data_IF_772694950713
#
_entry.id   IF_772694950713
#
_cell.length_a   1.000
_cell.length_b   1.000
_cell.length_c   1.000
_cell.angle_alpha   90.00
_cell.angle_beta   90.00
_cell.angle_gamma   90.00
#
_symmetry.space_group_name_H-M   'P 1'
#
loop_
_entity.id
_entity.type
_entity.pdbx_description
1 polymer ?
#
# COMPACT_ATOMS: atom_id res chain seq x y z
N UNK A 1 27.54 -87.49 -48.33
CA UNK A 1 27.31 -86.56 -47.11
C UNK A 1 27.72 -85.18 -47.02
N UNK A 2 28.75 -84.45 -47.80
CA UNK A 2 29.14 -83.38 -47.57
C UNK A 2 28.50 -82.35 -47.70
N UNK A 3 27.16 -82.17 -48.86
CA UNK A 3 26.77 -81.29 -49.22
C UNK A 3 25.27 -80.37 -48.25
N UNK A 4 25.28 -81.26 -47.64
CA UNK A 4 24.01 -81.51 -46.15
C UNK A 4 24.65 -80.37 -45.15
N UNK A 5 25.92 -81.24 -44.72
CA UNK A 5 26.74 -80.50 -44.05
C UNK A 5 27.03 -78.78 -44.16
N UNK A 6 27.64 -78.57 -45.12
CA UNK A 6 28.13 -77.44 -46.06
C UNK A 6 26.60 -76.53 -45.53
N UNK A 7 25.51 -76.77 -46.09
CA UNK A 7 24.32 -75.81 -46.43
C UNK A 7 23.50 -75.33 -44.85
N UNK A 8 24.20 -76.61 -43.70
CA UNK A 8 24.08 -76.26 -42.32
C UNK A 8 24.61 -75.56 -41.22
N UNK A 9 25.91 -75.87 -42.07
CA UNK A 9 26.91 -74.31 -41.94
C UNK A 9 26.39 -73.17 -41.80
N UNK A 10 25.94 -72.95 -43.29
CA UNK A 10 25.50 -71.50 -43.63
C UNK A 10 24.58 -71.21 -43.06
N UNK A 11 23.50 -72.09 -42.68
CA UNK A 11 22.36 -71.52 -42.30
C UNK A 11 22.74 -71.02 -40.35
N UNK A 12 23.90 -71.92 -39.93
CA UNK A 12 24.44 -71.21 -38.86
C UNK A 12 24.94 -70.09 -38.60
N UNK A 13 25.70 -69.89 -40.27
CA UNK A 13 26.59 -68.19 -40.09
C UNK A 13 25.66 -67.30 -40.11
N UNK A 14 24.86 -67.88 -40.76
CA UNK A 14 23.48 -66.50 -41.31
C UNK A 14 22.87 -66.04 -40.04
N UNK A 15 22.50 -67.03 -39.69
CA UNK A 15 21.89 -66.92 -37.50
C UNK A 15 23.27 -66.20 -36.90
N UNK A 16 23.93 -66.60 -37.14
CA UNK A 16 25.20 -66.09 -36.27
C UNK A 16 25.49 -64.56 -36.74
N UNK A 17 25.04 -63.66 -37.91
CA UNK A 17 25.19 -62.62 -38.25
C UNK A 17 23.83 -61.71 -38.50
N UNK A 18 22.57 -62.52 -37.95
CA UNK A 18 21.73 -61.37 -37.37
C UNK A 18 21.48 -61.63 -36.14
N UNK A 19 21.81 -62.07 -35.19
CA UNK A 19 22.24 -62.49 -33.85
C UNK A 19 22.98 -61.25 -33.63
N UNK A 20 24.39 -60.96 -34.27
CA UNK A 20 25.61 -59.78 -33.90
C UNK A 20 24.92 -58.72 -34.31
N UNK A 21 23.35 -58.48 -35.42
CA UNK A 21 22.85 -57.16 -36.05
C UNK A 21 22.23 -56.72 -34.65
N UNK A 22 21.36 -57.86 -34.54
CA UNK A 22 20.14 -57.64 -33.05
C UNK A 22 20.88 -57.45 -31.73
N UNK A 23 22.06 -58.22 -31.39
CA UNK A 23 23.23 -57.57 -30.03
C UNK A 23 23.49 -56.00 -30.31
N UNK A 24 23.74 -55.83 -30.96
CA UNK A 24 24.28 -53.80 -31.63
C UNK A 24 23.16 -53.14 -31.41
N UNK A 25 22.20 -53.52 -32.08
CA UNK A 25 20.85 -53.00 -31.60
C UNK A 25 20.25 -52.79 -30.63
N UNK A 26 20.30 -54.19 -30.10
CA UNK A 26 20.01 -54.49 -28.43
C UNK A 26 20.56 -53.46 -27.78
N UNK A 27 22.19 -52.99 -28.00
CA UNK A 27 23.18 -52.32 -27.06
C UNK A 27 22.64 -50.81 -26.83
N UNK A 28 22.29 -50.25 -28.53
CA UNK A 28 22.17 -49.09 -28.68
C UNK A 28 20.44 -48.94 -28.23
N UNK A 29 19.70 -49.58 -27.99
CA UNK A 29 18.60 -49.54 -27.49
C UNK A 29 18.31 -49.66 -25.73
N UNK A 30 19.48 -50.30 -25.05
CA UNK A 30 19.76 -49.94 -23.63
C UNK A 30 20.28 -48.67 -23.20
N UNK A 31 21.26 -48.51 -24.30
CA UNK A 31 21.79 -47.46 -23.69
C UNK A 31 21.53 -46.16 -23.71
N UNK A 32 20.34 -45.79 -25.09
CA UNK A 32 19.25 -45.06 -24.64
C UNK A 32 18.14 -45.04 -23.86
N UNK A 33 17.61 -46.01 -23.03
CA UNK A 33 17.05 -46.76 -22.12
C UNK A 33 17.72 -45.44 -21.15
N UNK A 34 18.84 -46.82 -20.39
CA UNK A 34 20.27 -45.62 -19.65
C UNK A 34 19.91 -43.68 -19.13
N UNK A 35 20.15 -43.15 -20.63
CA UNK A 35 20.18 -42.33 -20.43
C UNK A 35 18.83 -41.07 -20.47
N UNK A 36 17.79 -41.84 -20.96
CA UNK A 36 16.28 -41.21 -20.75
C UNK A 36 16.03 -41.34 -19.15
N UNK A 37 16.62 -42.47 -18.46
CA UNK A 37 16.48 -42.41 -16.99
C UNK A 37 17.23 -41.66 -16.45
N UNK A 38 18.44 -41.96 -16.79
CA UNK A 38 19.23 -40.40 -15.89
C UNK A 38 18.19 -39.28 -15.92
N UNK A 39 18.03 -39.11 -17.24
CA UNK A 39 17.11 -37.55 -17.77
C UNK A 39 16.76 -37.31 -17.23
N UNK A 40 15.26 -38.21 -16.91
CA UNK A 40 14.00 -38.22 -16.00
C UNK A 40 14.60 -37.88 -14.03
N UNK A 41 15.40 -38.80 -13.81
CA UNK A 41 15.96 -38.42 -12.45
C UNK A 41 16.23 -37.34 -12.37
N UNK A 42 16.96 -36.82 -12.97
CA UNK A 42 17.51 -35.02 -13.19
C UNK A 42 16.33 -33.66 -13.53
N UNK A 43 15.51 -34.66 -14.41
CA UNK A 43 14.36 -33.56 -14.24
C UNK A 43 13.37 -33.46 -12.77
N UNK A 44 13.32 -35.03 -12.32
CA UNK A 44 12.56 -34.78 -10.64
C UNK A 44 13.23 -34.32 -9.76
N UNK A 45 14.38 -34.03 -9.61
CA UNK A 45 15.33 -32.66 -8.92
C UNK A 45 14.77 -31.76 -9.36
N UNK A 46 14.92 -31.25 -10.23
CA UNK A 46 14.55 -30.05 -11.14
C UNK A 46 13.46 -29.45 -10.21
N UNK A 47 12.40 -30.58 -10.90
CA UNK A 47 10.76 -30.29 -10.19
C UNK A 47 10.38 -30.26 -8.57
N UNK A 48 11.26 -30.94 -7.81
CA UNK A 48 11.20 -30.94 -6.51
C UNK A 48 11.53 -28.92 -6.12
N UNK A 49 12.99 -28.78 -6.66
CA UNK A 49 13.35 -27.62 -6.33
C UNK A 49 12.44 -26.19 -6.72
N UNK A 50 11.94 -26.45 -7.70
CA UNK A 50 10.49 -25.43 -8.10
C UNK A 50 9.49 -25.57 -7.26
N UNK A 51 9.20 -26.51 -7.02
CA UNK A 51 8.47 -26.61 -5.89
C UNK A 51 8.20 -25.90 -4.59
N UNK A 52 9.73 -26.23 -3.91
CA UNK A 52 10.09 -26.08 -2.59
C UNK A 52 10.04 -24.31 -2.93
N UNK A 53 10.66 -23.52 -3.94
CA UNK A 53 10.82 -22.55 -4.52
C UNK A 53 9.16 -21.90 -4.21
N UNK A 54 8.80 -22.66 -4.72
CA UNK A 54 6.73 -22.00 -4.58
C UNK A 54 6.41 -21.80 -3.67
N UNK A 55 6.72 -22.60 -2.59
CA UNK A 55 6.22 -22.80 -1.10
C UNK A 55 7.20 -21.60 -0.37
N UNK A 56 8.55 -21.52 -1.19
CA UNK A 56 9.08 -19.82 -0.15
C UNK A 56 8.14 -18.89 -0.35
N UNK A 57 7.93 -18.82 -1.97
CA UNK A 57 7.50 -17.55 -2.45
C UNK A 57 6.06 -17.41 -1.69
N UNK A 58 5.02 -18.30 -1.38
CA UNK A 58 3.61 -18.28 -1.36
C UNK A 58 4.20 -17.69 0.11
N UNK A 59 4.70 -18.45 1.41
CA UNK A 59 5.19 -18.11 2.87
C UNK A 59 5.55 -16.08 2.53
N UNK A 60 6.35 -15.96 2.04
CA UNK A 60 6.76 -14.31 1.93
C UNK A 60 5.97 -13.69 1.57
N UNK A 61 5.02 -14.01 0.28
CA UNK A 61 3.55 -13.21 0.18
C UNK A 61 2.73 -13.15 1.33
N UNK A 62 2.38 -14.25 2.68
CA UNK A 62 1.92 -14.34 3.95
C UNK A 62 2.64 -13.55 4.75
N UNK A 63 3.64 -13.81 4.70
CA UNK A 63 4.30 -12.29 5.39
C UNK A 63 4.66 -11.09 5.39
N UNK A 64 4.06 -10.40 3.88
CA UNK A 64 3.87 -9.07 3.56
C UNK A 64 2.21 -8.78 3.92
N UNK A 65 1.64 -9.62 3.66
CA UNK A 65 0.09 -9.60 4.09
C UNK A 65 -0.23 -9.30 5.28
N UNK A 66 0.60 -10.04 6.00
CA UNK A 66 0.38 -9.75 7.95
C UNK A 66 1.19 -8.11 7.85
N UNK A 67 2.11 -7.76 7.25
CA UNK A 67 2.54 -6.53 7.49
C UNK A 67 1.45 -5.61 7.19
N UNK A 68 1.19 -5.84 5.83
CA UNK A 68 0.14 -4.71 5.53
C UNK A 68 -1.17 -5.06 6.80
N UNK A 69 -1.56 -5.78 7.28
CA UNK A 69 -2.58 -5.79 8.51
C UNK A 69 -2.09 -5.09 9.71
N UNK A 70 -0.86 -5.10 9.69
CA UNK A 70 -0.42 -4.23 11.02
C UNK A 70 -0.07 -3.07 10.83
N UNK A 71 0.06 -2.42 9.59
CA UNK A 71 -0.27 -1.09 9.08
C UNK A 71 -1.15 -0.72 9.42
N UNK A 72 -2.35 -1.24 8.73
CA UNK A 72 -3.72 -1.06 8.87
C UNK A 72 -4.24 -0.72 10.33
N UNK A 73 -3.65 -2.00 10.87
CA UNK A 73 -4.12 -1.92 12.85
C UNK A 73 -3.24 -0.15 13.41
N UNK A 74 -2.25 -0.30 12.64
CA UNK A 74 -1.74 1.07 13.56
C UNK A 74 -1.94 2.30 12.82
N UNK A 75 -2.32 2.29 11.50
CA UNK A 75 -3.50 3.99 10.82
C UNK A 75 -4.68 3.56 11.87
N UNK A 76 -5.60 2.97 11.95
CA UNK A 76 -6.45 3.04 12.96
C UNK A 76 -6.36 3.39 14.03
N UNK A 77 -5.08 2.72 15.15
CA UNK A 77 -5.05 3.40 16.20
C UNK A 77 -4.55 4.91 16.23
N UNK A 78 -3.93 5.25 15.00
CA UNK A 78 -3.36 6.79 14.94
C UNK A 78 -4.54 7.51 14.57
N UNK A 79 -5.56 7.20 13.86
CA UNK A 79 -7.02 7.62 13.60
C UNK A 79 -7.57 8.10 14.82
N UNK A 80 -7.65 7.32 15.50
CA UNK A 80 -8.82 7.32 16.86
C UNK A 80 -7.60 8.14 17.93
N UNK A 81 -6.38 8.26 18.07
CA UNK A 81 -5.28 9.30 18.70
C UNK A 81 -5.94 10.83 18.35
N UNK A 82 -5.57 10.86 16.80
CA UNK A 82 -6.12 12.17 16.27
C UNK A 82 -7.34 12.61 16.74
N UNK A 83 -8.63 11.42 16.77
CA UNK A 83 -10.25 11.97 17.12
C UNK A 83 -10.38 12.45 18.48
N UNK A 84 -9.59 11.80 19.17
CA UNK A 84 -9.63 12.08 20.85
C UNK A 84 -8.62 12.85 21.19
N UNK A 85 -7.80 13.69 20.54
CA UNK A 85 -6.92 14.61 20.52
C UNK A 85 -8.03 16.24 19.81
N UNK A 86 -9.08 15.85 19.20
CA UNK A 86 -9.58 16.92 18.44
C UNK A 86 -10.78 17.14 19.23
N UNK A 87 -11.01 16.03 20.33
CA UNK A 87 -12.63 16.27 21.29
C UNK A 87 -12.17 17.12 21.99
N UNK A 88 -10.38 16.50 22.75
CA UNK A 88 -10.27 17.01 23.83
C UNK A 88 -9.93 18.80 23.68
N UNK A 89 -9.30 19.03 22.92
CA UNK A 89 -9.60 20.13 22.55
C UNK A 89 -10.74 21.24 21.57
N UNK A 90 -11.64 20.39 21.41
CA UNK A 90 -12.71 21.11 21.42
C UNK A 90 -13.55 21.41 22.50
N UNK A 91 -13.53 20.08 23.42
CA UNK A 91 -13.96 20.34 24.79
C UNK A 91 -13.31 21.78 25.52
N UNK A 92 -12.37 21.90 25.46
CA UNK A 92 -11.58 22.79 26.17
C UNK A 92 -11.44 24.43 25.65
N UNK A 93 -11.82 24.43 24.34
CA UNK A 93 -12.62 25.42 23.51
C UNK A 93 -13.96 25.68 24.05
N UNK A 94 -14.65 25.01 23.71
CA UNK A 94 -16.04 25.02 24.38
C UNK A 94 -16.31 25.88 25.97
N UNK A 95 -15.02 25.55 26.73
CA UNK A 95 -15.24 25.65 28.16
C UNK A 95 -14.31 27.53 27.96
N UNK A 96 -13.57 27.58 27.20
CA UNK A 96 -12.34 29.23 27.01
C UNK A 96 -13.94 30.04 26.53
N UNK A 97 -14.74 29.54 25.35
CA UNK A 97 -16.03 30.55 24.96
C UNK A 97 -16.56 30.54 26.11
N UNK A 98 -17.62 29.98 27.01
CA UNK A 98 -17.81 29.76 28.13
C UNK A 98 -17.43 30.72 29.36
N UNK A 99 -16.19 30.41 29.77
CA UNK A 99 -15.91 31.79 30.77
C UNK A 99 -15.71 33.44 30.06
N UNK A 100 -15.22 33.21 28.97
CA UNK A 100 -15.37 34.47 27.73
C UNK A 100 -16.77 35.05 27.85
N UNK A 101 -17.77 34.35 27.46
CA UNK A 101 -19.57 35.02 27.42
C UNK A 101 -19.55 35.31 29.43
N UNK A 102 -19.14 34.70 30.51
CA UNK A 102 -19.42 35.32 31.69
C UNK A 102 -17.98 36.50 32.20
N UNK A 103 -17.03 36.51 31.41
CA UNK A 103 -15.64 37.89 31.85
C UNK A 103 -16.59 38.99 31.11
N UNK A 104 -17.12 38.69 30.05
CA UNK A 104 -17.29 39.89 29.72
C UNK A 104 -18.26 41.05 29.77
N UNK A 105 -19.82 40.89 30.58
CA UNK A 105 -20.60 41.46 31.18
C UNK A 105 -19.93 41.95 32.30
N UNK A 106 -18.79 40.83 33.13
CA UNK A 106 -18.20 41.51 34.16
C UNK A 106 -18.03 42.57 33.92
N UNK A 107 -16.54 42.82 33.05
CA UNK A 107 -16.30 43.75 32.69
C UNK A 107 -16.60 44.88 32.50
N UNK A 108 -17.51 44.91 31.33
CA UNK A 108 -18.44 45.90 30.86
C UNK A 108 -19.04 46.90 32.03
N UNK A 109 -19.68 45.92 32.96
CA UNK A 109 -19.89 46.39 34.28
C UNK A 109 -18.91 47.21 35.27
N UNK A 110 -17.41 46.52 35.45
CA UNK A 110 -16.31 47.31 35.78
C UNK A 110 -16.38 49.21 34.83
N UNK A 111 -16.08 48.80 34.06
CA UNK A 111 -15.86 49.69 33.30
C UNK A 111 -17.21 50.79 33.10
N UNK A 112 -18.46 50.55 33.52
CA UNK A 112 -19.45 51.24 33.86
C UNK A 112 -19.51 51.88 35.30
N UNK A 113 -18.80 51.19 36.11
CA UNK A 113 -18.51 51.49 37.74
C UNK A 113 -17.53 52.61 37.35
N UNK A 114 -16.34 52.25 37.31
CA UNK A 114 -15.16 52.94 36.84
C UNK A 114 -15.45 54.94 36.43
N UNK A 115 -16.23 54.59 35.15
CA UNK A 115 -16.58 55.74 34.55
C UNK A 115 -17.87 56.75 35.20
N UNK A 116 -18.74 56.09 35.92
CA UNK A 116 -20.14 56.70 36.79
C UNK A 116 -20.13 56.95 37.57
N UNK A 117 -19.10 56.56 38.68
CA UNK A 117 -18.72 56.53 40.18
C UNK A 117 -17.45 57.37 40.49
N UNK A 118 -16.66 56.82 39.65
CA UNK A 118 -15.03 57.56 39.92
C UNK A 118 -14.83 58.76 38.70
N UNK A 119 -15.23 58.93 37.90
CA UNK A 119 -15.07 59.95 36.17
C UNK A 119 -14.08 59.15 35.91
N UNK A 120 -13.39 58.04 35.89
CA UNK A 120 -12.42 57.16 35.41
C UNK A 120 -12.81 56.86 34.26
N UNK A 121 -11.59 56.41 33.13
CA UNK A 121 -11.77 56.29 31.78
C UNK A 121 -11.42 54.45 31.78
N UNK A 122 -12.18 53.99 31.01
CA UNK A 122 -11.79 52.30 31.01
C UNK A 122 -10.35 52.18 31.40
N UNK A 123 -10.45 50.43 31.81
CA UNK A 123 -9.77 50.03 31.90
C UNK A 123 -8.61 49.70 30.80
N UNK A 124 -6.99 50.30 30.49
CA UNK A 124 -5.94 50.02 29.10
C UNK A 124 -6.04 48.78 28.84
N UNK A 125 -5.23 48.38 30.30
CA UNK A 125 -4.61 46.79 30.21
C UNK A 125 -5.37 45.55 30.15
N UNK A 126 -6.25 45.47 30.76
CA UNK A 126 -7.55 44.76 30.06
C UNK A 126 -8.16 44.48 28.48
N UNK A 127 -7.84 45.86 27.99
CA UNK A 127 -8.23 45.85 26.59
C UNK A 127 -7.35 45.47 25.76
N UNK A 128 -5.69 45.41 25.87
CA UNK A 128 -4.69 45.03 24.77
C UNK A 128 -4.57 43.73 25.23
N UNK A 129 -4.69 43.28 26.35
CA UNK A 129 -4.79 41.58 26.39
C UNK A 129 -5.52 40.85 25.84
N UNK A 130 -6.96 41.42 25.27
CA UNK A 130 -8.42 40.76 24.39
C UNK A 130 -8.07 40.54 23.29
N UNK A 131 -7.12 40.98 22.47
CA UNK A 131 -6.95 40.89 21.14
C UNK A 131 -6.74 39.65 20.20
N UNK A 132 -6.26 38.75 21.14
CA UNK A 132 -6.68 37.68 20.59
C UNK A 132 -6.75 36.01 22.21
N UNK A 133 -7.44 36.50 22.89
CA UNK A 133 -7.85 35.59 23.80
C UNK A 133 -8.77 33.82 23.40
N UNK A 134 -9.22 34.23 22.12
CA UNK A 134 -9.87 33.23 21.65
C UNK A 134 -9.03 32.72 20.17
N UNK A 135 -8.90 31.75 19.69
CA UNK A 135 -8.20 31.66 18.13
C UNK A 135 -9.70 31.25 17.41
N UNK A 136 -9.81 31.69 16.11
CA UNK A 136 -10.93 31.84 15.17
C UNK A 136 -10.55 30.58 15.23
N UNK A 137 -12.08 29.43 14.64
CA UNK A 137 -12.07 27.94 14.69
C UNK A 137 -11.18 28.16 13.09
N UNK A 138 -10.41 26.88 13.30
CA UNK A 138 -9.69 26.39 12.40
C UNK A 138 -10.66 26.17 11.44
N UNK A 139 -11.25 26.19 10.28
CA UNK A 139 -12.19 25.47 9.55
C UNK A 139 -11.08 24.47 8.70
N UNK A 140 -11.72 23.64 8.23
CA UNK A 140 -10.78 22.49 7.43
C UNK A 140 -10.91 23.00 6.59
N UNK A 141 -9.32 22.72 5.82
CA UNK A 141 -9.51 23.24 4.69
C UNK A 141 -10.25 22.90 3.65
N UNK A 142 -10.73 23.77 2.37
CA UNK A 142 -12.15 23.13 2.00
C UNK A 142 -11.72 22.19 0.54
N UNK A 143 -11.98 21.19 1.21
CA UNK A 143 -12.37 19.33 -0.09
C UNK A 143 -12.95 19.87 -1.39
N UNK A 144 -12.04 18.84 -2.09
CA UNK A 144 -12.90 18.59 -3.68
C UNK A 144 -13.18 17.17 -3.90
N UNK A 145 -14.21 16.39 -4.72
CA UNK A 145 -14.08 15.02 -4.98
C UNK A 145 -13.77 15.33 -6.26
N UNK A 146 -12.75 14.29 -6.68
CA UNK A 146 -11.89 14.00 -8.01
C UNK A 146 -13.05 13.50 -8.74
N UNK A 147 -12.97 13.74 -9.99
CA UNK A 147 -13.40 13.83 -11.04
C UNK A 147 -13.43 12.24 -11.72
N UNK A 148 -12.26 11.78 -11.40
CA UNK A 148 -11.78 9.87 -12.29
C UNK A 148 -12.19 9.30 -10.92
N UNK A 149 -11.93 9.39 -9.73
CA UNK A 149 -12.07 8.22 -8.63
C UNK A 149 -12.98 8.97 -7.20
N UNK A 150 -13.42 9.95 -7.73
CA UNK A 150 -14.71 10.15 -7.03
C UNK A 150 -14.53 10.85 -5.20
N UNK A 151 -12.76 10.35 -5.16
CA UNK A 151 -12.69 10.74 -3.63
C UNK A 151 -12.46 11.88 -3.35
N UNK A 152 -12.39 12.39 -1.90
CA UNK A 152 -11.79 13.70 -1.42
C UNK A 152 -10.66 14.20 -1.38
N UNK A 153 -10.60 14.90 -2.27
CA UNK A 153 -9.00 15.49 -2.34
C UNK A 153 -9.03 17.34 -1.84
N UNK A 154 -7.85 17.80 -1.45
CA UNK A 154 -7.38 19.13 -1.65
C UNK A 154 -8.27 20.23 -2.40
N UNK A 155 -8.86 20.95 -2.15
CA UNK A 155 -9.50 21.79 -3.37
C UNK A 155 -8.36 22.17 -4.64
N UNK A 156 -7.22 22.36 -3.76
CA UNK A 156 -5.95 23.11 -4.99
C UNK A 156 -5.25 21.76 -5.27
N UNK A 157 -5.55 20.25 -5.03
CA UNK A 157 -4.77 19.69 -4.93
C UNK A 157 -4.57 19.66 -7.02
N UNK A 158 -3.52 19.54 -7.59
CA UNK A 158 -3.06 20.03 -9.03
C UNK A 158 -3.20 18.51 -9.66
N UNK A 159 -3.08 17.18 -8.67
CA UNK A 159 -2.97 16.30 -9.01
C UNK A 159 -3.68 14.95 -8.28
N UNK A 160 -4.96 14.17 -8.47
CA UNK A 160 -5.39 13.17 -7.60
C UNK A 160 -4.15 12.23 -6.89
N UNK A 161 -3.85 12.30 -5.44
CA UNK A 161 -2.91 11.40 -4.98
C UNK A 161 -2.83 9.89 -5.10
N UNK A 162 -4.30 9.68 -5.54
CA UNK A 162 -4.60 8.49 -5.19
C UNK A 162 -4.72 7.52 -6.74
N UNK A 163 -5.18 8.02 -7.79
CA UNK A 163 -5.21 7.92 -9.25
C UNK A 163 -4.83 8.83 -10.61
N UNK A 164 -3.60 9.25 -9.71
CA UNK A 164 -3.08 10.53 -10.40
C UNK A 164 -3.95 11.30 -11.38
N UNK A 165 -5.08 11.35 -11.36
CA UNK A 165 -5.39 11.88 -12.61
C UNK A 165 -4.95 13.72 -12.38
N UNK A 166 -5.30 14.19 -13.68
CA UNK A 166 -5.31 15.83 -13.45
C UNK A 166 -6.12 16.66 -12.94
N UNK A 167 -6.05 17.04 -11.82
CA UNK A 167 -7.43 17.81 -11.28
C UNK A 167 -7.55 19.30 -11.85
N UNK A 168 -8.90 19.65 -12.54
CA UNK A 168 -9.02 20.85 -13.11
C UNK A 168 -9.87 21.73 -11.84
N UNK A 169 -9.35 22.81 -12.18
CA UNK A 169 -10.38 23.58 -11.42
C UNK A 169 -11.51 24.19 -11.83
N UNK A 170 -12.61 24.50 -11.89
CA UNK A 170 -14.13 24.68 -12.46
C UNK A 170 -13.84 26.21 -12.33
N UNK A 171 -13.28 26.90 -11.49
CA UNK A 171 -12.35 28.70 -11.56
C UNK A 171 -11.38 28.90 -11.81
N UNK A 172 -11.14 29.09 -13.09
CA UNK A 172 -9.69 29.51 -13.46
C UNK A 172 -9.52 30.77 -13.23
N UNK A 173 -8.36 31.34 -12.67
CA UNK A 173 -8.28 32.37 -12.19
C UNK A 173 -8.05 33.58 -13.56
N UNK A 174 -8.72 34.34 -13.79
CA UNK A 174 -8.67 35.06 -15.10
C UNK A 174 -7.11 35.84 -15.17
N UNK A 175 -6.52 35.58 -16.54
CA UNK A 175 -5.10 36.29 -16.89
C UNK A 175 -5.57 37.68 -16.33
N UNK A 176 -4.02 37.91 -15.16
CA UNK A 176 -3.78 39.46 -15.09
C UNK A 176 -3.54 40.38 -16.61
N UNK A 177 -4.40 41.61 -17.15
CA UNK A 177 -3.54 42.22 -18.12
C UNK A 177 -2.06 42.59 -17.81
N UNK A 178 -1.48 42.32 -18.79
CA UNK A 178 -0.18 43.26 -18.71
C UNK A 178 -0.31 44.57 -19.20
N UNK A 179 -0.62 45.86 -18.38
CA UNK A 179 -0.07 47.20 -19.22
C UNK A 179 1.10 47.20 -19.73
#
# INVERSE_FOLDING_TARGET
MTTTDERTIYSKLEALKEIRAKTIQLEKMKSRIIHEVEATEQEEKCLAEYKQEMDLLMQEKMAHVEELRQIHADINAMENVIKQAEESRNRALETAKRIHDEYRPLKMDIDRMRRDYLGLERLPELHEEERELIPPEQQPPPMKSCLSCHQQIHRNAPICPLCKAKSRSRNPKKPKKKD
#
